data_IF_664849147456
#
_entry.id   IF_664849147456
#
_cell.length_a   1.000
_cell.length_b   1.000
_cell.length_c   1.000
_cell.angle_alpha   90.00
_cell.angle_beta   90.00
_cell.angle_gamma   90.00
#
_symmetry.space_group_name_H-M   'P 1'
#
loop_
_entity.id
_entity.type
_entity.pdbx_description
1 polymer ?
#
# COMPACT_ATOMS: atom_id res chain seq x y z
N UNK A 1 -2.04 -22.47 -0.37
CA UNK A 1 -1.60 -22.45 -1.62
C UNK A 1 -0.06 -22.43 -2.05
N UNK A 2 0.31 -21.39 -1.99
CA UNK A 2 2.32 -21.75 -1.96
C UNK A 2 3.01 -22.85 -1.77
N UNK A 3 2.20 -23.50 -0.73
CA UNK A 3 3.03 -24.84 -0.39
C UNK A 3 3.06 -25.71 -1.17
N UNK A 4 1.96 -25.96 -1.80
CA UNK A 4 1.48 -26.76 -2.29
C UNK A 4 1.48 -26.91 -4.28
N UNK A 5 2.33 -25.10 -4.25
CA UNK A 5 2.48 -24.93 -6.06
C UNK A 5 4.08 -25.03 -6.06
N UNK A 6 4.50 -24.68 -4.55
CA UNK A 6 6.32 -25.10 -4.92
C UNK A 6 6.60 -26.44 -4.96
N UNK A 7 5.53 -27.58 -4.46
CA UNK A 7 5.93 -29.00 -4.87
C UNK A 7 5.44 -29.36 -6.06
N UNK A 8 4.48 -28.96 -6.75
CA UNK A 8 4.42 -28.93 -7.82
C UNK A 8 5.07 -28.60 -9.28
N UNK A 9 6.10 -27.53 -8.91
CA UNK A 9 6.77 -27.02 -9.87
C UNK A 9 8.09 -27.68 -9.58
N UNK A 10 8.53 -28.39 -8.49
CA UNK A 10 9.70 -29.12 -7.95
C UNK A 10 9.43 -30.40 -8.69
N UNK A 11 8.05 -31.08 -8.40
CA UNK A 11 8.13 -31.92 -9.40
C UNK A 11 7.73 -32.06 -11.21
N UNK A 12 7.73 -30.92 -11.68
CA UNK A 12 7.46 -30.45 -12.33
C UNK A 12 8.95 -30.11 -13.44
N UNK A 13 9.86 -29.84 -13.00
CA UNK A 13 11.08 -29.22 -13.11
C UNK A 13 11.90 -31.42 -13.05
N UNK A 14 12.02 -32.14 -12.01
CA UNK A 14 11.92 -33.39 -11.39
C UNK A 14 11.96 -34.04 -12.92
N UNK A 15 10.69 -33.99 -13.60
CA UNK A 15 10.34 -34.71 -14.74
C UNK A 15 10.98 -34.28 -15.90
N UNK A 16 11.40 -33.33 -16.31
CA UNK A 16 11.94 -32.03 -16.79
C UNK A 16 13.09 -32.78 -16.94
N UNK A 17 14.00 -32.76 -15.95
CA UNK A 17 15.36 -33.90 -15.54
C UNK A 17 15.32 -34.83 -15.95
N UNK A 18 14.50 -35.99 -15.69
CA UNK A 18 14.14 -36.94 -15.95
C UNK A 18 14.01 -37.23 -17.36
N UNK A 19 13.44 -36.76 -18.34
CA UNK A 19 12.94 -36.16 -19.77
C UNK A 19 14.43 -36.45 -20.45
N UNK A 20 15.24 -35.42 -19.93
CA UNK A 20 16.09 -34.80 -20.50
C UNK A 20 16.98 -35.79 -20.51
N UNK A 21 17.46 -36.40 -19.61
CA UNK A 21 17.89 -38.01 -19.25
C UNK A 21 17.71 -39.25 -20.37
N UNK A 22 16.42 -39.01 -20.33
CA UNK A 22 15.74 -40.55 -21.38
C UNK A 22 16.15 -39.95 -22.55
N UNK A 23 16.19 -38.67 -23.37
CA UNK A 23 16.76 -38.02 -24.38
C UNK A 23 18.13 -38.48 -24.84
N UNK A 24 19.30 -38.92 -23.75
CA UNK A 24 20.26 -39.92 -24.24
C UNK A 24 20.61 -40.71 -24.70
N UNK A 25 19.19 -41.69 -25.22
CA UNK A 25 19.34 -42.99 -25.17
C UNK A 25 18.24 -42.95 -26.82
N UNK A 26 17.33 -42.31 -27.19
CA UNK A 26 16.37 -42.29 -28.20
C UNK A 26 16.32 -41.71 -29.31
N UNK A 27 17.17 -41.29 -29.89
CA UNK A 27 17.27 -41.23 -31.05
C UNK A 27 16.26 -41.81 -32.37
N UNK A 28 15.41 -40.73 -32.89
CA UNK A 28 14.43 -40.99 -33.84
C UNK A 28 13.15 -41.37 -33.87
N UNK A 29 11.72 -41.19 -32.69
CA UNK A 29 10.61 -41.52 -32.98
C UNK A 29 9.50 -40.06 -33.01
N UNK A 30 8.87 -39.76 -34.12
CA UNK A 30 8.30 -38.33 -34.21
C UNK A 30 7.20 -38.70 -32.63
N UNK A 31 6.78 -39.37 -32.59
CA UNK A 31 5.77 -39.69 -31.27
C UNK A 31 6.71 -39.00 -30.03
N UNK A 32 7.31 -39.97 -29.81
CA UNK A 32 8.19 -39.31 -28.48
C UNK A 32 8.45 -37.50 -28.47
N UNK A 33 9.04 -36.74 -29.65
CA UNK A 33 9.16 -35.50 -29.79
C UNK A 33 7.87 -34.77 -29.82
N UNK A 34 7.11 -35.00 -30.50
CA UNK A 34 5.51 -34.45 -30.47
C UNK A 34 4.84 -34.71 -28.85
N UNK A 35 4.89 -35.64 -28.01
CA UNK A 35 5.09 -35.66 -26.63
C UNK A 35 5.78 -34.95 -25.64
N UNK A 36 7.10 -34.66 -26.19
CA UNK A 36 8.03 -33.63 -25.10
C UNK A 36 7.58 -32.38 -25.88
N UNK A 37 7.41 -31.69 -27.04
CA UNK A 37 6.81 -30.83 -27.22
C UNK A 37 5.34 -30.07 -26.35
N UNK A 38 4.89 -30.92 -26.29
CA UNK A 38 3.45 -31.03 -25.70
C UNK A 38 3.38 -30.71 -23.70
N UNK A 39 4.35 -31.24 -23.52
CA UNK A 39 5.00 -31.31 -21.90
C UNK A 39 6.04 -30.03 -21.79
N UNK A 40 6.55 -29.76 -22.48
CA UNK A 40 6.78 -27.96 -22.96
C UNK A 40 6.13 -27.02 -22.41
N UNK A 41 5.30 -27.40 -23.64
CA UNK A 41 3.96 -26.65 -23.50
C UNK A 41 3.27 -26.27 -22.52
N UNK A 42 3.10 -27.55 -21.98
CA UNK A 42 2.42 -27.45 -20.78
C UNK A 42 2.43 -26.90 -19.51
N UNK A 43 4.30 -27.04 -18.96
CA UNK A 43 5.13 -26.03 -18.51
C UNK A 43 5.17 -25.08 -18.62
N UNK A 44 5.19 -23.93 -19.85
CA UNK A 44 5.03 -23.01 -19.62
C UNK A 44 3.81 -22.09 -19.39
N UNK A 45 2.50 -22.96 -19.59
CA UNK A 45 1.18 -22.15 -19.31
C UNK A 45 1.49 -22.82 -17.76
N UNK A 46 1.75 -23.35 -17.20
CA UNK A 46 1.44 -23.60 -15.72
C UNK A 46 2.42 -22.31 -15.09
N UNK A 47 3.72 -22.37 -15.80
CA UNK A 47 4.63 -21.05 -15.27
C UNK A 47 3.69 -19.54 -15.17
N UNK A 48 3.26 -19.32 -16.51
CA UNK A 48 2.43 -18.23 -16.90
C UNK A 48 1.38 -17.92 -15.76
N UNK A 49 0.82 -18.93 -15.32
CA UNK A 49 -0.51 -19.17 -14.60
C UNK A 49 -0.18 -19.06 -13.34
N UNK A 50 1.03 -19.34 -13.04
CA UNK A 50 1.79 -19.03 -11.40
C UNK A 50 1.86 -17.55 -11.45
N UNK A 51 2.75 -16.85 -12.52
CA UNK A 51 2.96 -15.52 -12.72
C UNK A 51 1.54 -14.86 -12.89
N UNK A 52 0.63 -14.84 -13.58
CA UNK A 52 -0.13 -14.44 -13.46
C UNK A 52 -1.41 -14.37 -11.49
N UNK A 53 -0.97 -15.21 -11.41
CA UNK A 53 -2.12 -15.66 -9.74
C UNK A 53 -0.86 -14.44 -8.76
N UNK A 54 0.18 -14.46 -9.00
CA UNK A 54 1.42 -13.65 -7.73
C UNK A 54 1.28 -12.13 -8.38
N UNK A 55 0.66 -12.35 -9.62
CA UNK A 55 0.84 -10.64 -10.22
C UNK A 55 -0.46 -10.21 -9.51
N UNK A 56 -1.38 -10.95 -9.69
CA UNK A 56 -3.19 -10.36 -9.15
C UNK A 56 -2.85 -10.65 -7.58
N UNK A 57 -2.18 -11.32 -6.83
CA UNK A 57 -1.88 -11.01 -5.61
C UNK A 57 -1.56 -10.27 -5.25
N UNK A 58 -0.28 -9.92 -6.05
CA UNK A 58 0.53 -8.26 -5.36
C UNK A 58 -0.50 -7.16 -5.58
N UNK A 59 -1.38 -6.89 -6.81
CA UNK A 59 -1.96 -5.81 -7.10
C UNK A 59 -3.33 -5.78 -6.05
N UNK A 60 -3.62 -6.81 -5.41
CA UNK A 60 -4.88 -6.83 -4.30
C UNK A 60 -3.82 -6.47 -3.07
N UNK A 61 -2.90 -6.99 -2.82
CA UNK A 61 -1.71 -6.37 -1.36
C UNK A 61 -1.56 -4.97 -1.91
N UNK A 62 -1.59 -4.43 -3.01
CA UNK A 62 -1.30 -2.83 -3.34
C UNK A 62 -2.56 -2.46 -3.36
N UNK A 63 -3.66 -2.78 -3.62
CA UNK A 63 -4.76 -1.97 -3.39
C UNK A 63 -5.50 -1.99 -2.14
N UNK A 64 -4.85 -3.13 -1.33
CA UNK A 64 -4.86 -2.96 0.02
C UNK A 64 -4.28 -1.59 0.79
N UNK A 65 -2.97 -1.94 0.41
CA UNK A 65 -2.21 -0.92 0.69
C UNK A 65 -2.74 0.53 0.86
N UNK A 66 -2.94 0.46 -0.95
CA UNK A 66 -3.93 2.10 -1.17
C UNK A 66 -5.06 2.24 -0.26
N UNK A 67 -5.72 1.32 0.07
CA UNK A 67 -6.75 1.94 0.69
C UNK A 67 -6.62 2.29 2.56
N UNK A 68 -5.60 1.66 3.34
CA UNK A 68 -5.13 1.68 4.39
C UNK A 68 -4.55 2.91 3.93
N UNK A 69 -3.49 3.52 3.13
CA UNK A 69 -3.32 4.67 2.76
C UNK A 69 -4.14 5.54 2.89
N UNK A 70 -5.07 5.90 2.33
CA UNK A 70 -6.21 6.43 2.06
C UNK A 70 -6.98 6.87 3.47
N UNK A 71 -7.03 5.88 4.23
CA UNK A 71 -7.37 6.06 5.48
C UNK A 71 -6.56 6.99 6.66
N UNK A 72 -5.30 6.80 6.54
CA UNK A 72 -4.35 7.32 7.45
C UNK A 72 -4.30 8.50 6.66
N UNK A 73 -4.41 8.82 5.53
CA UNK A 73 -4.49 9.90 5.21
C UNK A 73 -5.35 11.01 5.10
N UNK A 74 -6.74 10.83 5.39
CA UNK A 74 -8.04 11.03 6.25
C UNK A 74 -7.70 11.54 7.59
N UNK A 75 -7.33 10.65 8.72
CA UNK A 75 -6.65 10.94 9.91
C UNK A 75 -5.98 12.09 10.27
N UNK A 76 -4.82 11.39 9.04
CA UNK A 76 -4.07 13.08 9.01
C UNK A 76 -4.05 14.30 9.32
N UNK A 77 -5.13 14.49 7.92
CA UNK A 77 -5.92 15.62 7.95
C UNK A 77 -6.52 16.33 9.02
N UNK A 78 -7.24 15.02 9.52
CA UNK A 78 -8.34 15.65 10.82
C UNK A 78 -7.21 15.95 11.73
N UNK A 79 -6.24 15.47 12.20
CA UNK A 79 -5.24 15.46 13.05
C UNK A 79 -4.40 16.85 13.23
N UNK A 80 -4.14 17.07 11.69
CA UNK A 80 -3.16 18.46 11.19
C UNK A 80 -4.14 19.94 11.68
N UNK A 81 -5.73 19.54 11.51
CA UNK A 81 -6.59 20.86 12.24
C UNK A 81 -6.74 20.76 13.76
N UNK A 82 -6.71 19.78 13.96
CA UNK A 82 -7.43 19.26 15.49
C UNK A 82 -6.05 19.75 16.26
N UNK A 83 -4.86 19.57 16.10
CA UNK A 83 -3.11 19.51 17.18
C UNK A 83 -3.12 21.79 17.38
N UNK A 84 -3.29 22.39 16.25
CA UNK A 84 -2.86 23.58 16.76
C UNK A 84 -4.58 23.84 17.73
N UNK A 85 -5.13 23.68 17.17
CA UNK A 85 -6.89 23.91 18.09
C UNK A 85 -6.40 23.58 19.46
N UNK A 86 -6.22 22.23 19.89
CA UNK A 86 -6.15 21.49 20.78
C UNK A 86 -5.04 22.54 21.69
N UNK A 87 -3.59 22.30 21.11
CA UNK A 87 -2.42 23.13 22.03
C UNK A 87 -3.32 24.23 22.23
N UNK A 88 -4.30 25.00 21.59
CA UNK A 88 -4.15 26.51 22.15
C UNK A 88 -5.18 26.13 23.10
N UNK A 89 -6.23 25.63 23.00
CA UNK A 89 -7.05 25.05 24.39
C UNK A 89 -6.26 24.96 25.44
N UNK A 90 -5.43 23.59 25.25
CA UNK A 90 -4.77 23.09 26.28
C UNK A 90 -4.06 24.31 26.92
N UNK A 91 -3.26 25.16 26.32
CA UNK A 91 -2.73 26.61 27.02
C UNK A 91 -3.69 27.41 28.34
N UNK A 92 -4.81 27.65 27.36
CA UNK A 92 -6.02 28.27 27.51
C UNK A 92 -6.68 27.65 28.80
N UNK A 93 -6.56 26.17 28.64
CA UNK A 93 -7.05 25.57 29.70
C UNK A 93 -6.19 25.15 30.94
N UNK A 94 -4.92 25.93 31.13
CA UNK A 94 -4.11 25.64 31.98
C UNK A 94 -4.89 27.03 32.82
N UNK A 95 -5.03 26.52 33.92
CA UNK A 95 -4.81 27.14 35.52
C UNK A 95 -4.01 28.66 35.94
N UNK A 96 -3.69 29.44 34.51
CA UNK A 96 -3.12 30.54 34.79
C UNK A 96 -3.74 31.84 35.46
N UNK A 97 -3.15 31.85 37.02
CA UNK A 97 -3.75 33.30 37.65
C UNK A 97 -3.75 34.44 37.16
N UNK A 98 -2.60 34.57 36.03
CA UNK A 98 -2.08 35.27 35.71
C UNK A 98 -2.02 35.47 34.06
N UNK A 99 -3.40 35.53 33.22
CA UNK A 99 -3.59 35.87 31.53
C UNK A 99 -3.54 36.95 31.55
N UNK A 100 -2.26 38.39 31.81
CA UNK A 100 -2.61 39.43 31.07
C UNK A 100 -3.69 39.96 29.71
N UNK A 101 -3.99 38.58 28.85
CA UNK A 101 -4.23 39.20 27.84
C UNK A 101 -6.03 38.98 27.96
N UNK A 102 -6.23 38.13 28.95
CA UNK A 102 -7.33 37.84 29.24
C UNK A 102 -8.31 39.01 30.32
N UNK A 103 -7.30 39.81 30.32
CA UNK A 103 -8.23 41.41 31.13
C UNK A 103 -8.46 42.02 30.66
N UNK A 104 -8.30 41.99 29.29
CA UNK A 104 -8.42 42.85 27.92
C UNK A 104 -9.88 42.56 27.56
N UNK A 105 -10.64 43.35 27.50
CA UNK A 105 -12.15 42.62 26.92
C UNK A 105 -12.25 42.22 25.27
N UNK A 106 -11.14 42.37 25.14
CA UNK A 106 -10.83 41.82 23.56
C UNK A 106 -9.91 40.68 23.64
N UNK A 107 -9.23 40.24 24.91
CA UNK A 107 -8.49 38.59 24.78
C UNK A 107 -9.15 37.91 24.13
N UNK A 108 -10.62 37.25 24.26
CA UNK A 108 -10.95 36.05 24.37
C UNK A 108 -11.47 36.11 22.29
N UNK A 109 -11.99 37.48 22.08
CA UNK A 109 -11.69 37.51 20.87
C UNK A 109 -10.90 37.22 19.81
N UNK A 110 -9.16 37.79 20.13
CA UNK A 110 -8.48 37.82 19.60
C UNK A 110 -8.11 36.66 19.34
N UNK A 111 -7.65 35.78 20.81
CA UNK A 111 -7.56 34.51 20.72
C UNK A 111 -8.40 33.80 19.40
N UNK A 112 -9.90 33.97 19.57
CA UNK A 112 -10.17 33.24 18.28
C UNK A 112 -10.34 33.40 16.96
N UNK A 113 -10.27 34.86 16.91
CA UNK A 113 -9.32 35.26 15.21
C UNK A 113 -8.13 34.77 15.46
N UNK A 114 -7.65 34.35 16.26
CA UNK A 114 -6.17 33.85 15.85
C UNK A 114 -6.01 32.26 15.85
N UNK A 115 -7.42 31.58 16.30
CA UNK A 115 -7.44 30.14 15.87
C UNK A 115 -8.22 29.86 14.23
N UNK A 116 -8.59 30.45 13.81
CA UNK A 116 -9.64 30.64 12.76
C UNK A 116 -8.32 30.78 11.56
N UNK A 117 -7.48 32.48 12.27
CA UNK A 117 -6.98 32.36 11.06
C UNK A 117 -5.20 31.19 10.83
N UNK A 118 -5.04 31.20 12.03
CA UNK A 118 -4.15 29.34 11.71
C UNK A 118 -4.61 28.43 11.15
N UNK A 119 -6.38 27.70 11.73
CA UNK A 119 -7.19 27.39 10.75
C UNK A 119 -6.55 27.44 9.21
N UNK A 120 -7.44 28.58 8.71
CA UNK A 120 -6.98 29.22 7.30
C UNK A 120 -6.12 28.71 6.75
N UNK A 121 -4.83 29.26 7.44
CA UNK A 121 -3.61 29.42 6.99
C UNK A 121 -3.23 28.20 6.83
N UNK A 122 -3.46 27.14 7.30
CA UNK A 122 -3.15 25.45 7.21
C UNK A 122 -4.15 24.85 6.19
N UNK A 123 -5.18 25.85 5.96
CA UNK A 123 -6.03 24.43 4.89
C UNK A 123 -5.55 25.64 3.48
N UNK A 124 -5.32 26.67 3.43
CA UNK A 124 -4.58 27.47 2.10
C UNK A 124 -3.28 26.75 1.83
N UNK A 125 -2.32 26.50 2.61
CA UNK A 125 -1.35 25.74 2.86
C UNK A 125 -1.06 24.65 2.40
N UNK A 126 -2.57 23.96 2.76
CA UNK A 126 -2.53 22.68 2.24
C UNK A 126 -3.10 22.14 0.85
N UNK A 127 -4.39 23.41 0.54
CA UNK A 127 -4.63 23.64 -0.64
C UNK A 127 -3.40 23.93 -1.62
N UNK A 128 -2.47 25.09 -1.84
CA UNK A 128 -1.36 25.35 -2.62
C UNK A 128 -0.54 24.20 -2.67
N UNK A 129 -0.08 23.31 -1.49
CA UNK A 129 0.58 22.08 -2.34
C UNK A 129 0.45 20.57 -2.53
N UNK A 130 -0.91 20.87 -2.40
CA UNK A 130 -1.03 19.67 -3.48
C UNK A 130 -1.12 18.23 -3.35
N UNK A 131 -0.92 18.34 -1.92
CA UNK A 131 -0.67 16.92 -1.27
C UNK A 131 -1.26 15.73 -1.46
N UNK A 132 -2.78 16.70 -1.70
CA UNK A 132 -3.89 15.46 -2.10
C UNK A 132 -4.49 15.62 -3.58
N UNK A 133 -3.79 15.30 -4.98
CA UNK A 133 -4.32 15.64 -6.01
C UNK A 133 -4.02 13.90 -6.70
N UNK A 134 -5.31 13.00 -6.67
CA UNK A 134 -5.32 11.70 -6.62
C UNK A 134 -4.02 10.40 -6.52
#
# INVERSE_FOLDING_TARGET
MKRKAASCKKVIHLTTDVINRSHLGVKSNPFMQDMLDLHLKLMTQYDQIQDDANNLLNTYIALASQKTNEVVKILTIFSVFFLPLTFIVGIYGMNFDFMPELRERWGYPAVLILMVAVTLFIYYWFRWKKLIKK
#
